data_IF_681321330789
#
_entry.id   IF_681321330789
#
_cell.length_a   1.000
_cell.length_b   1.000
_cell.length_c   1.000
_cell.angle_alpha   90.00
_cell.angle_beta   90.00
_cell.angle_gamma   90.00
#
_symmetry.space_group_name_H-M   'P 1'
#
loop_
_entity.id
_entity.type
_entity.pdbx_description
1 polymer ?
#
# COMPACT_ATOMS: atom_id res chain seq x y z
N UNK A 1 -15.87 -7.50 -1.69
CA UNK A 1 -15.83 -8.32 -2.16
C UNK A 1 -14.84 -9.09 -1.78
N UNK A 2 -15.06 -10.61 -1.61
CA UNK A 2 -13.71 -11.29 -1.33
C UNK A 2 -13.81 -12.12 -2.14
N UNK A 3 -12.72 -12.95 -2.16
CA UNK A 3 -12.19 -13.36 -3.63
C UNK A 3 -11.72 -14.62 -3.41
N UNK A 4 -11.96 -15.86 -3.41
CA UNK A 4 -11.24 -16.90 -2.90
C UNK A 4 -10.39 -17.25 -4.30
N UNK A 5 -9.41 -17.60 -4.37
CA UNK A 5 -7.96 -17.67 -5.47
C UNK A 5 -7.08 -19.00 -5.11
N UNK A 6 -7.25 -19.65 -6.22
CA UNK A 6 -6.51 -21.14 -6.20
C UNK A 6 -4.91 -21.10 -6.61
N UNK A 7 -4.14 -22.09 -6.16
CA UNK A 7 -2.42 -22.10 -6.38
C UNK A 7 -1.85 -21.50 -7.68
N UNK A 8 -3.13 -21.49 -8.41
CA UNK A 8 -2.43 -20.95 -9.65
C UNK A 8 -3.25 -19.34 -10.42
N UNK A 9 -3.42 -18.84 -9.26
CA UNK A 9 -3.84 -17.48 -9.27
C UNK A 9 -5.58 -16.89 -9.77
N UNK A 10 -5.97 -18.34 -9.79
CA UNK A 10 -7.45 -17.60 -10.56
C UNK A 10 -8.80 -18.09 -9.28
N UNK A 11 -9.51 -16.96 -9.81
CA UNK A 11 -10.80 -16.59 -9.23
C UNK A 11 -11.74 -17.78 -8.67
N UNK A 12 -11.97 -18.71 -7.54
CA UNK A 12 -12.91 -20.07 -7.64
C UNK A 12 -13.88 -19.44 -6.82
N UNK A 13 -14.10 -18.42 -5.78
CA UNK A 13 -15.27 -17.98 -5.48
C UNK A 13 -15.19 -16.71 -5.45
N UNK A 14 -16.54 -16.22 -5.13
CA UNK A 14 -16.57 -14.41 -5.44
C UNK A 14 -17.51 -14.23 -3.75
N UNK A 15 -17.45 -14.02 -2.79
CA UNK A 15 -18.46 -13.48 -1.81
C UNK A 15 -18.88 -11.98 -1.56
N UNK A 16 -19.82 -11.45 -1.80
CA UNK A 16 -19.85 -10.18 -1.39
C UNK A 16 -20.17 -9.91 -0.10
N UNK A 17 -19.76 -9.29 0.29
CA UNK A 17 -19.68 -8.29 1.42
C UNK A 17 -20.33 -7.57 1.79
N UNK A 18 -21.45 -7.69 2.09
CA UNK A 18 -22.36 -6.45 2.40
C UNK A 18 -21.59 -4.97 2.81
N UNK A 19 -21.47 -3.69 1.73
CA UNK A 19 -21.38 -2.56 1.91
C UNK A 19 -21.82 -1.15 1.34
N UNK A 20 -22.00 -0.46 1.33
CA UNK A 20 -22.66 0.92 1.64
C UNK A 20 -23.69 0.91 -0.02
N UNK A 21 -23.02 -0.44 -1.30
CA UNK A 21 -23.76 0.12 -2.66
C UNK A 21 -24.67 -0.66 -2.33
N UNK A 22 -25.97 -0.26 -2.38
CA UNK A 22 -27.36 -0.76 -2.56
C UNK A 22 -27.49 -1.37 -3.83
N UNK A 23 -26.78 -0.88 -5.01
CA UNK A 23 -28.18 -1.04 -6.53
C UNK A 23 -27.04 -2.34 -6.93
N UNK A 24 -28.37 -2.77 -7.14
CA UNK A 24 -28.03 -4.75 -8.08
C UNK A 24 -26.96 -4.76 -8.99
N UNK A 25 -26.90 -3.74 -9.88
CA UNK A 25 -26.64 -3.36 -11.19
C UNK A 25 -25.14 -3.56 -10.94
N UNK A 26 -24.55 -2.63 -9.97
CA UNK A 26 -23.67 -2.36 -9.78
C UNK A 26 -23.51 -3.60 -9.19
N UNK A 27 -23.45 -3.96 -8.38
CA UNK A 27 -23.02 -5.17 -7.87
C UNK A 27 -22.68 -6.55 -8.43
N UNK A 28 -23.91 -6.83 -9.36
CA UNK A 28 -23.41 -7.73 -10.74
C UNK A 28 -22.48 -7.55 -11.78
N UNK A 29 -22.30 -5.91 -11.91
CA UNK A 29 -21.17 -5.71 -12.67
C UNK A 29 -19.91 -6.39 -12.03
N UNK A 30 -19.63 -5.75 -10.76
CA UNK A 30 -18.56 -6.21 -10.16
C UNK A 30 -18.18 -7.41 -9.57
N UNK A 31 -19.69 -8.23 -9.87
CA UNK A 31 -18.97 -9.83 -9.66
C UNK A 31 -18.60 -10.23 -10.96
N UNK A 32 -19.11 -9.93 -11.90
CA UNK A 32 -18.82 -10.26 -13.61
C UNK A 32 -17.11 -9.65 -13.68
N UNK A 33 -16.86 -8.75 -13.62
CA UNK A 33 -15.57 -8.10 -13.68
C UNK A 33 -14.54 -8.72 -12.67
N UNK A 34 -14.51 -9.45 -11.46
CA UNK A 34 -14.14 -9.53 -10.69
C UNK A 34 -13.72 -11.11 -11.09
N UNK A 35 -13.72 -11.55 -12.13
CA UNK A 35 -13.78 -12.90 -12.76
C UNK A 35 -12.35 -12.84 -13.34
N UNK A 36 -12.01 -12.07 -14.02
CA UNK A 36 -11.15 -11.15 -14.91
C UNK A 36 -9.86 -11.41 -14.37
N UNK A 37 -9.21 -11.06 -13.30
CA UNK A 37 -8.30 -10.48 -12.84
C UNK A 37 -7.05 -12.23 -12.72
N UNK A 38 -6.03 -12.12 -13.06
CA UNK A 38 -5.17 -13.20 -12.73
C UNK A 38 -4.42 -12.71 -11.07
N UNK A 39 -4.51 -13.01 -10.16
CA UNK A 39 -3.55 -13.05 -8.67
C UNK A 39 -2.44 -13.76 -8.91
N UNK A 40 -1.34 -13.35 -8.70
CA UNK A 40 -0.09 -13.86 -8.27
C UNK A 40 -0.67 -14.17 -6.41
N UNK A 41 -0.48 -15.97 -6.50
CA UNK A 41 -0.89 -16.16 -4.92
C UNK A 41 0.32 -16.60 -4.24
N UNK A 42 0.15 -16.06 -3.19
CA UNK A 42 1.37 -16.32 -1.87
C UNK A 42 2.08 -17.54 -2.31
N UNK A 43 3.31 -16.99 -1.52
CA UNK A 43 4.05 -18.85 -1.75
C UNK A 43 4.09 -19.36 -0.18
N UNK A 44 3.75 -20.64 -0.08
CA UNK A 44 4.52 -20.92 1.62
C UNK A 44 6.11 -21.88 1.06
N UNK A 45 6.96 -21.51 2.12
CA UNK A 45 8.48 -21.84 1.84
C UNK A 45 8.82 -22.86 2.99
N UNK A 46 9.10 -24.27 2.65
CA UNK A 46 9.08 -24.94 3.84
C UNK A 46 10.88 -25.30 3.23
N UNK A 47 11.73 -25.59 4.77
CA UNK A 47 12.99 -26.47 4.40
C UNK A 47 13.11 -27.27 4.09
N UNK A 48 13.31 -28.36 3.09
CA UNK A 48 13.56 -29.25 2.73
C UNK A 48 14.79 -30.24 3.48
N UNK A 49 14.72 -31.74 3.80
CA UNK A 49 15.84 -32.29 4.62
C UNK A 49 17.28 -31.69 3.99
N UNK A 50 17.48 -31.82 2.70
CA UNK A 50 18.61 -31.33 2.27
C UNK A 50 19.05 -29.84 2.36
N UNK A 51 18.45 -29.06 3.31
CA UNK A 51 18.73 -27.44 3.44
C UNK A 51 18.20 -26.71 2.86
N UNK A 52 17.83 -26.78 1.50
CA UNK A 52 16.86 -26.01 0.19
C UNK A 52 16.00 -25.28 0.67
N UNK A 53 15.52 -24.70 0.67
CA UNK A 53 14.15 -23.74 0.57
C UNK A 53 12.85 -24.07 -0.55
N UNK A 54 12.59 -24.79 -0.42
CA UNK A 54 11.12 -24.88 -1.56
C UNK A 54 9.78 -24.55 -1.01
N UNK A 55 9.68 -23.46 -2.09
CA UNK A 55 8.66 -22.95 -1.74
C UNK A 55 7.52 -22.81 -2.96
N UNK A 56 6.15 -23.65 -2.60
CA UNK A 56 5.24 -23.50 -3.48
C UNK A 56 3.77 -22.46 -3.30
N UNK A 57 3.33 -22.16 -4.38
CA UNK A 57 1.95 -21.28 -4.56
C UNK A 57 1.11 -21.71 -3.20
N UNK A 58 0.41 -21.15 -2.41
CA UNK A 58 -1.03 -21.82 -1.63
C UNK A 58 -2.23 -21.03 -2.07
N UNK A 59 -3.20 -21.89 -1.38
CA UNK A 59 -4.55 -20.90 -1.91
C UNK A 59 -4.47 -19.51 -1.16
N UNK A 60 -5.50 -18.50 -1.44
CA UNK A 60 -5.41 -17.33 -0.95
C UNK A 60 -6.52 -16.48 -0.90
N UNK A 61 -7.02 -15.37 0.33
CA UNK A 61 -8.31 -14.70 -0.10
C UNK A 61 -7.45 -13.25 -0.84
N UNK A 62 -8.40 -13.05 -1.71
CA UNK A 62 -8.18 -11.49 -2.00
C UNK A 62 -9.56 -10.56 -1.24
N UNK A 63 -9.45 -9.43 -0.52
CA UNK A 63 -10.57 -8.37 -0.61
C UNK A 63 -10.26 -7.34 -2.34
N UNK A 64 -11.74 -7.59 -2.78
CA UNK A 64 -11.62 -6.75 -3.75
C UNK A 64 -12.47 -5.53 -3.90
N UNK A 65 -12.46 -4.08 -4.14
CA UNK A 65 -12.76 -2.95 -4.30
C UNK A 65 -13.05 -2.65 -5.27
N UNK A 66 -14.46 -2.27 -5.19
CA UNK A 66 -14.84 -1.68 -6.86
C UNK A 66 -15.27 -0.37 -6.48
N UNK A 67 -14.59 0.87 -7.21
CA UNK A 67 -15.66 1.93 -7.01
C UNK A 67 -15.82 1.91 -8.53
N UNK A 68 -17.72 2.72 -8.41
CA UNK A 68 -18.35 3.15 -9.46
C UNK A 68 -18.48 4.77 -9.45
N UNK A 69 -18.12 5.33 -10.60
CA UNK A 69 -18.12 7.06 -10.86
C UNK A 69 -19.50 7.29 -12.09
N UNK A 70 -20.00 7.99 -11.54
CA UNK A 70 -21.22 8.92 -12.30
C UNK A 70 -20.85 10.05 -12.99
N UNK A 71 -21.58 10.69 -14.18
CA UNK A 71 -21.43 11.85 -14.83
C UNK A 71 -21.26 12.78 -13.32
N UNK A 72 -20.68 13.66 -13.44
CA UNK A 72 -20.73 14.92 -12.29
C UNK A 72 -19.64 14.47 -11.16
N UNK A 73 -19.07 13.48 -10.83
CA UNK A 73 -18.29 13.00 -9.89
C UNK A 73 -17.17 13.52 -10.20
N UNK A 74 -16.63 14.59 -8.87
CA UNK A 74 -15.62 15.05 -8.61
C UNK A 74 -14.70 14.69 -7.44
N UNK A 75 -13.50 14.45 -7.28
CA UNK A 75 -13.21 13.40 -6.16
C UNK A 75 -11.62 14.06 -6.39
N UNK A 76 -10.67 14.13 -5.41
CA UNK A 76 -9.53 14.47 -5.61
C UNK A 76 -8.92 12.61 -5.05
N UNK A 77 -7.55 12.86 -6.08
CA UNK A 77 -6.72 11.20 -5.58
C UNK A 77 -6.32 11.33 -4.53
N UNK A 78 -6.54 10.05 -3.96
CA UNK A 78 -5.74 9.66 -2.63
C UNK A 78 -5.16 8.40 -2.29
N UNK A 79 -3.91 8.26 -1.48
CA UNK A 79 -3.31 7.08 -1.00
C UNK A 79 -4.58 6.10 -0.23
N UNK A 80 -4.59 4.79 -0.62
CA UNK A 80 -5.80 4.26 -0.20
C UNK A 80 -5.05 3.42 0.55
N UNK A 81 -4.20 2.26 0.45
CA UNK A 81 -3.73 1.72 1.37
C UNK A 81 -1.77 2.34 1.25
N UNK A 82 -1.67 2.09 2.26
CA UNK A 82 -0.11 2.48 2.58
C UNK A 82 0.50 1.38 3.32
N UNK A 83 2.05 1.02 2.96
CA UNK A 83 2.24 -0.52 4.04
C UNK A 83 3.19 0.57 5.11
N UNK A 84 3.09 -0.05 6.18
CA UNK A 84 3.74 0.43 7.50
C UNK A 84 5.34 0.51 6.96
N UNK A 85 5.95 1.91 7.51
CA UNK A 85 6.88 2.21 7.30
C UNK A 85 8.31 1.61 8.06
N UNK A 86 8.73 1.44 7.27
CA UNK A 86 9.98 0.45 8.02
C UNK A 86 11.07 1.73 8.09
N UNK A 87 11.64 1.99 9.30
CA UNK A 87 12.74 2.76 9.47
C UNK A 87 13.92 1.89 9.33
N UNK A 88 15.04 2.54 8.38
CA UNK A 88 16.39 2.18 8.31
C UNK A 88 17.27 1.77 9.50
N UNK A 89 17.50 0.22 9.81
CA UNK A 89 18.45 0.02 11.41
C UNK A 89 19.48 1.61 11.35
N UNK A 90 20.05 1.60 10.64
CA UNK A 90 21.36 2.11 10.54
C UNK A 90 20.80 3.68 10.45
N UNK A 91 19.73 4.55 10.68
CA UNK A 91 19.45 5.74 10.72
C UNK A 91 18.74 5.57 11.59
N UNK A 92 17.92 4.73 12.47
CA UNK A 92 17.67 4.75 13.58
C UNK A 92 19.18 4.51 14.67
N UNK A 93 20.59 3.97 14.61
CA UNK A 93 21.22 3.79 15.28
C UNK A 93 22.00 5.56 15.29
N UNK A 94 21.90 5.66 13.88
CA UNK A 94 22.53 7.37 14.28
C UNK A 94 21.41 8.18 14.58
N UNK A 95 20.65 8.01 14.72
CA UNK A 95 19.49 9.10 15.54
C UNK A 95 19.33 9.67 14.38
N UNK A 96 19.24 9.77 12.80
CA UNK A 96 18.39 9.99 12.20
C UNK A 96 17.26 10.42 11.90
N UNK A 97 16.25 11.56 11.95
CA UNK A 97 14.66 11.56 11.71
C UNK A 97 14.44 12.66 11.05
N UNK A 98 13.14 12.77 10.68
CA UNK A 98 12.62 13.99 9.39
C UNK A 98 11.65 13.78 8.96
N UNK A 99 10.99 14.15 7.95
CA UNK A 99 10.62 14.18 7.11
C UNK A 99 10.79 14.09 5.70
N UNK A 100 10.62 12.94 5.16
CA UNK A 100 10.14 12.84 3.91
C UNK A 100 9.43 12.93 2.74
N UNK A 101 9.51 13.88 1.37
CA UNK A 101 7.93 14.13 0.81
C UNK A 101 8.44 13.52 -0.71
N UNK A 102 7.49 12.65 -0.90
CA UNK A 102 7.30 12.13 -2.35
C UNK A 102 6.42 12.37 -2.75
N UNK A 103 6.82 12.78 -4.18
CA UNK A 103 5.67 13.11 -4.89
C UNK A 103 5.32 11.63 -6.21
N UNK A 104 4.31 11.32 -5.71
CA UNK A 104 3.61 9.88 -6.69
C UNK A 104 2.31 10.10 -7.86
N UNK A 105 3.26 9.71 -8.68
CA UNK A 105 2.21 9.98 -9.98
C UNK A 105 1.09 9.03 -10.52
N UNK A 106 0.44 8.97 -10.57
CA UNK A 106 -0.77 7.78 -11.11
C UNK A 106 -1.66 7.77 -11.84
N UNK A 107 -1.67 7.00 -12.65
CA UNK A 107 -2.28 7.05 -13.86
C UNK A 107 -3.99 6.71 -13.83
N UNK A 108 -4.76 6.89 -14.72
CA UNK A 108 -6.50 6.65 -14.18
C UNK A 108 -6.62 5.16 -13.90
N UNK A 109 -6.03 4.78 -14.09
CA UNK A 109 -6.40 2.87 -13.65
C UNK A 109 -5.33 3.17 -12.57
N UNK A 110 -5.05 3.61 -11.54
CA UNK A 110 -4.87 3.59 -10.24
C UNK A 110 -3.02 3.27 -9.78
N UNK A 111 -2.07 2.73 -11.30
CA UNK A 111 -1.28 2.13 -11.10
C UNK A 111 -0.23 3.46 -10.76
N UNK A 112 0.85 2.81 -10.25
CA UNK A 112 2.19 3.93 -10.09
C UNK A 112 2.72 4.37 -11.20
N UNK A 113 3.13 5.24 -11.96
CA UNK A 113 4.09 5.49 -12.81
C UNK A 113 4.93 6.13 -12.58
N UNK A 114 5.34 6.97 -11.55
CA UNK A 114 6.33 7.58 -10.48
C UNK A 114 6.01 7.70 -9.57
N UNK A 115 7.48 7.46 -8.36
CA UNK A 115 7.89 7.85 -7.37
C UNK A 115 8.59 8.49 -7.24
N UNK A 116 9.01 10.11 -6.89
CA UNK A 116 9.78 10.63 -6.97
C UNK A 116 10.15 11.66 -5.40
N UNK A 117 11.48 11.37 -5.07
CA UNK A 117 11.50 11.73 -3.85
C UNK A 117 11.44 13.39 -3.82
N UNK A 118 10.95 14.46 -3.59
CA UNK A 118 11.14 15.79 -3.43
C UNK A 118 12.07 16.46 -2.04
N UNK A 119 13.49 15.95 -2.46
CA UNK A 119 14.06 17.06 -1.25
C UNK A 119 15.00 17.99 -2.11
N UNK A 120 15.38 18.89 -1.35
CA UNK A 120 15.94 19.95 -1.69
C UNK A 120 17.51 19.67 -1.80
N UNK A 121 18.13 19.58 -3.09
CA UNK A 121 19.09 19.07 -3.51
C UNK A 121 20.37 19.75 -2.86
N UNK A 122 20.05 21.02 -2.39
CA UNK A 122 21.19 21.30 -1.80
C UNK A 122 21.06 21.11 -0.47
N UNK A 123 20.88 20.09 0.46
CA UNK A 123 21.30 19.83 1.55
C UNK A 123 22.69 19.07 1.56
N UNK A 124 23.50 19.39 2.88
CA UNK A 124 24.83 19.01 2.44
C UNK A 124 24.65 17.43 3.46
N UNK A 125 23.89 16.89 4.07
CA UNK A 125 23.48 16.09 4.71
C UNK A 125 21.93 15.57 4.62
N UNK A 126 22.12 15.05 3.28
CA UNK A 126 20.37 14.22 2.65
C UNK A 126 20.68 13.14 3.72
N UNK A 127 19.21 12.58 3.78
CA UNK A 127 18.81 11.73 4.81
C UNK A 127 18.92 10.57 3.67
N UNK A 128 19.55 9.96 3.03
CA UNK A 128 19.42 9.03 1.42
C UNK A 128 18.63 7.74 1.98
N UNK A 129 19.18 7.10 3.04
CA UNK A 129 18.84 6.03 3.68
C UNK A 129 17.14 6.50 4.36
N UNK A 130 16.79 7.53 4.66
CA UNK A 130 15.31 7.75 4.72
C UNK A 130 14.25 8.21 3.43
N UNK A 131 14.85 8.54 2.51
CA UNK A 131 14.47 8.67 1.62
C UNK A 131 14.22 7.53 0.51
N UNK A 132 15.28 6.90 0.52
CA UNK A 132 15.01 5.23 0.03
C UNK A 132 13.98 4.28 0.76
N UNK A 133 13.82 3.99 1.94
CA UNK A 133 12.79 3.98 2.57
C UNK A 133 11.29 4.53 2.48
N UNK A 134 11.37 5.41 2.41
CA UNK A 134 10.12 6.62 2.07
C UNK A 134 9.45 5.78 0.54
N UNK A 135 10.64 5.98 -0.55
CA UNK A 135 9.97 6.08 -1.95
C UNK A 135 9.58 4.33 -1.75
N UNK A 136 10.30 3.65 -1.47
CA UNK A 136 10.16 1.95 -1.32
C UNK A 136 8.34 1.96 -0.67
N UNK A 137 8.05 2.74 0.21
CA UNK A 137 6.81 2.36 0.91
C UNK A 137 5.91 3.16 -0.48
N UNK A 138 6.22 4.45 -0.99
CA UNK A 138 5.07 4.97 -1.70
C UNK A 138 5.10 3.55 -2.91
N UNK A 139 6.07 3.21 -3.52
CA UNK A 139 6.11 2.09 -4.58
C UNK A 139 5.00 0.91 -3.99
N UNK A 140 4.87 0.78 -2.85
CA UNK A 140 4.21 -0.47 -2.46
C UNK A 140 2.89 -0.15 -2.18
N UNK A 141 2.54 1.08 -2.16
CA UNK A 141 0.71 2.01 -1.97
C UNK A 141 0.27 1.36 -2.77
N UNK A 142 -1.06 1.43 -2.48
CA UNK A 142 -2.38 1.16 -3.38
C UNK A 142 -3.26 2.89 -3.09
N UNK A 143 -3.20 3.40 -4.42
CA UNK A 143 -3.60 4.67 -4.95
C UNK A 143 -5.21 4.41 -5.23
N UNK A 144 -6.00 5.81 -5.41
CA UNK A 144 -6.80 6.17 -6.30
C UNK A 144 -6.42 7.41 -7.23
N UNK A 145 -6.89 7.28 -8.09
CA UNK A 145 -7.10 8.29 -9.16
C UNK A 145 -8.24 9.29 -8.86
N UNK A 146 -7.61 11.19 -8.91
CA UNK A 146 -8.76 11.91 -9.06
C UNK A 146 -9.69 11.41 -10.28
N UNK A 147 -11.35 11.57 -10.19
CA UNK A 147 -11.90 11.91 -11.13
C UNK A 147 -12.32 13.28 -11.14
N UNK A 148 -12.76 13.46 -12.53
CA UNK A 148 -13.50 14.49 -13.12
C UNK A 148 -14.82 14.05 -13.76
N UNK A 149 -15.49 14.66 -13.52
CA UNK A 149 -16.96 14.70 -14.26
C UNK A 149 -16.86 13.05 -14.31
N UNK A 150 -16.75 12.02 -13.61
CA UNK A 150 -17.01 10.48 -13.35
C UNK A 150 -15.95 9.85 -14.47
N UNK A 151 -14.81 10.52 -14.50
CA UNK A 151 -13.71 9.31 -15.26
C UNK A 151 -12.82 9.97 -14.58
N UNK A 152 -11.72 8.84 -14.51
CA UNK A 152 -11.03 8.53 -13.75
C UNK A 152 -9.71 9.33 -14.43
N UNK A 153 -8.94 10.47 -13.88
CA UNK A 153 -7.71 11.08 -14.67
C UNK A 153 -6.60 10.98 -13.97
N UNK A 154 -5.24 11.21 -14.56
CA UNK A 154 -4.02 11.10 -14.29
C UNK A 154 -3.96 12.26 -13.22
N UNK A 155 -3.04 11.78 -11.99
CA UNK A 155 -2.78 12.18 -10.75
C UNK A 155 -1.87 12.59 -10.27
N UNK A 156 -1.54 13.91 -9.23
CA UNK A 156 0.00 13.43 -8.94
C UNK A 156 -0.62 13.83 -7.15
N UNK A 157 0.51 13.14 -6.60
CA UNK A 157 0.02 13.03 -4.97
C UNK A 157 1.27 13.45 -4.51
N UNK A 158 0.96 14.37 -3.18
CA UNK A 158 2.30 14.59 -1.99
C UNK A 158 2.29 13.80 -1.22
N UNK A 159 2.92 13.02 -1.03
CA UNK A 159 3.05 12.28 0.61
C UNK A 159 4.02 12.48 1.03
N UNK A 160 3.76 13.02 2.47
CA UNK A 160 4.71 12.97 3.34
C UNK A 160 4.87 11.36 4.21
N UNK A 161 6.62 11.46 4.39
CA UNK A 161 6.88 10.29 5.56
C UNK A 161 7.63 10.41 6.79
N UNK A 162 7.23 10.60 7.47
CA UNK A 162 7.49 10.80 8.81
C UNK A 162 8.58 10.02 9.61
N UNK A 163 9.70 10.24 10.02
CA UNK A 163 10.38 9.16 10.45
C UNK A 163 10.87 10.16 11.84
N UNK A 164 10.17 9.01 13.04
CA UNK A 164 10.48 9.35 14.50
C UNK A 164 11.02 8.34 15.27
N UNK A 165 11.92 8.35 15.73
CA UNK A 165 12.83 7.27 16.87
C UNK A 165 11.80 7.55 17.92
N UNK A 166 11.49 6.53 18.46
CA UNK A 166 10.86 5.98 20.04
C UNK A 166 11.12 6.73 20.88
N UNK A 167 10.49 7.79 21.81
CA UNK A 167 11.62 8.03 22.30
C UNK A 167 11.57 7.11 23.58
N UNK A 168 12.82 7.06 24.23
CA UNK A 168 12.82 6.20 25.47
C UNK A 168 11.37 7.23 26.73
N UNK A 169 10.50 5.97 26.81
CA UNK A 169 9.49 6.25 28.18
C UNK A 169 10.70 6.45 29.30
N UNK A 170 10.78 7.67 30.39
CA UNK A 170 10.87 7.58 30.98
C UNK A 170 11.46 6.51 32.15
N UNK A 171 12.26 5.66 32.69
CA UNK A 171 12.40 4.63 33.13
C UNK A 171 11.74 4.89 34.83
N UNK A 172 10.63 4.13 35.35
CA UNK A 172 9.65 4.45 35.92
C UNK A 172 10.38 3.80 36.95
N UNK A 173 11.85 3.77 37.61
CA UNK A 173 12.80 3.59 39.01
C UNK A 173 13.08 4.73 39.35
N UNK A 174 12.56 4.96 40.36
CA UNK A 174 12.46 5.55 41.63
C UNK A 174 11.82 6.35 42.40
N UNK A 175 10.99 5.30 43.23
CA UNK A 175 10.13 5.75 44.25
C UNK A 175 10.08 4.03 45.03
N UNK A 176 10.86 3.67 46.03
CA UNK A 176 10.92 2.74 46.64
C UNK A 176 12.17 3.53 47.89
N UNK A 177 12.13 4.15 48.41
CA UNK A 177 13.00 4.77 49.61
C UNK A 177 12.45 5.45 50.54
N UNK A 178 11.68 5.08 51.61
CA UNK A 178 11.54 5.54 53.09
C UNK A 178 10.03 5.01 53.42
#
# INVERSE_FOLDING_TARGET
MLLDIDEKGRVKRRVWQEGKSGNPALRRQAVADAGQPQFTPPKSCEMAEDGQTVCKPVKSYAEYVYWFYGPGDNRAGKAYVLPALRYPAASADEGEEGTVRIAVHISPEGKIVSATVLSDSQMENRPIRLEKAARKAALLGIYLPAIRDGKPVDTRLLLPFKFILPQDKPSESAASAE
#
